data_IF_368604189316
#
_entry.id   IF_368604189316
#
_cell.length_a   1.000
_cell.length_b   1.000
_cell.length_c   1.000
_cell.angle_alpha   90.00
_cell.angle_beta   90.00
_cell.angle_gamma   90.00
#
_symmetry.space_group_name_H-M   'P 1'
#
loop_
_entity.id
_entity.type
_entity.pdbx_description
1 polymer ?
#
# COMPACT_ATOMS: atom_id res chain seq x y z
N UNK A 1 -7.96 -4.05 -17.10
CA UNK A 1 -7.62 -4.64 -15.69
C UNK A 1 -8.71 -3.93 -14.47
N UNK A 2 -8.66 -2.60 -14.46
CA UNK A 2 -9.78 -1.70 -14.15
C UNK A 2 -11.07 -1.62 -14.07
N UNK A 3 -12.07 -2.47 -15.30
CA UNK A 3 -13.21 -3.36 -15.09
C UNK A 3 -13.21 -4.59 -14.21
N UNK A 4 -12.06 -5.15 -14.34
CA UNK A 4 -12.52 -6.16 -13.45
C UNK A 4 -12.00 -6.00 -12.02
N UNK A 5 -11.24 -4.92 -11.70
CA UNK A 5 -11.10 -4.50 -10.15
C UNK A 5 -12.44 -3.97 -10.05
N UNK A 6 -12.99 -2.91 -10.51
CA UNK A 6 -14.64 -2.42 -10.53
C UNK A 6 -15.94 -3.55 -10.05
N UNK A 7 -15.36 -4.79 -11.02
CA UNK A 7 -16.09 -5.86 -10.22
C UNK A 7 -16.01 -6.83 -9.41
N UNK A 8 -15.01 -5.61 -8.49
CA UNK A 8 -14.47 -6.49 -7.43
C UNK A 8 -13.28 -7.78 -7.13
N UNK A 9 -12.83 -7.82 -8.79
CA UNK A 9 -11.85 -8.55 -8.41
C UNK A 9 -10.18 -7.84 -8.60
N UNK A 10 -9.71 -8.05 -7.41
CA UNK A 10 -8.56 -7.07 -7.18
C UNK A 10 -7.55 -7.74 -8.05
N UNK A 11 -6.49 -6.76 -8.32
CA UNK A 11 -5.49 -6.83 -9.29
C UNK A 11 -4.62 -6.12 -9.15
N UNK A 12 -2.94 -6.88 -8.71
CA UNK A 12 -1.57 -6.03 -9.16
C UNK A 12 -1.13 -6.00 -10.82
N UNK A 13 -0.65 -4.99 -10.85
CA UNK A 13 0.01 -4.34 -12.13
C UNK A 13 1.09 -3.40 -12.06
N UNK A 14 2.67 -3.56 -12.63
CA UNK A 14 3.79 -3.08 -12.80
C UNK A 14 3.97 -2.00 -13.58
N UNK A 15 4.66 -1.07 -13.96
CA UNK A 15 5.29 -0.10 -15.04
C UNK A 15 6.39 -0.03 -14.80
N UNK A 16 6.96 -0.85 -15.72
CA UNK A 16 8.60 -0.80 -15.76
C UNK A 16 9.08 -0.09 -17.27
N UNK A 17 10.16 0.58 -16.59
CA UNK A 17 10.96 1.29 -17.78
C UNK A 17 12.02 2.36 -17.27
N UNK A 18 12.57 2.90 -18.05
CA UNK A 18 13.78 3.55 -17.54
C UNK A 18 13.84 4.88 -17.34
N UNK A 19 15.19 5.46 -16.52
CA UNK A 19 14.60 6.98 -15.70
C UNK A 19 14.25 7.83 -17.09
N UNK A 20 13.12 8.69 -16.58
CA UNK A 20 12.79 9.94 -17.50
C UNK A 20 11.92 9.09 -18.50
N UNK A 21 11.94 7.46 -18.82
CA UNK A 21 10.33 7.23 -19.31
C UNK A 21 9.03 7.54 -19.25
N UNK A 22 8.84 8.87 -18.31
CA UNK A 22 7.25 8.74 -18.63
C UNK A 22 6.41 7.98 -17.52
N UNK A 23 6.99 7.12 -16.64
CA UNK A 23 6.06 5.97 -16.12
C UNK A 23 5.16 6.75 -14.55
N UNK A 24 5.44 7.46 -14.35
CA UNK A 24 5.02 8.36 -12.97
C UNK A 24 3.67 9.17 -13.67
N UNK A 25 4.51 9.87 -14.72
CA UNK A 25 3.14 10.68 -15.99
C UNK A 25 2.42 9.74 -16.33
N UNK A 26 2.29 8.19 -16.69
CA UNK A 26 1.40 7.13 -17.22
C UNK A 26 0.79 6.71 -16.32
N UNK A 27 1.31 7.02 -15.05
CA UNK A 27 0.38 6.27 -13.61
C UNK A 27 -0.64 7.19 -13.17
N UNK A 28 0.06 8.60 -13.46
CA UNK A 28 -1.04 9.94 -12.84
C UNK A 28 -2.21 9.62 -14.04
N UNK A 29 -1.66 10.15 -15.62
CA UNK A 29 -2.89 10.24 -16.50
C UNK A 29 -3.57 8.69 -16.62
N UNK A 30 -3.50 7.91 -16.14
CA UNK A 30 -4.31 6.69 -15.76
C UNK A 30 -5.27 6.81 -14.79
N UNK A 31 -5.12 7.16 -13.64
CA UNK A 31 -5.93 7.73 -12.62
C UNK A 31 -6.83 8.69 -12.98
N UNK A 32 -6.14 9.86 -13.59
CA UNK A 32 -7.24 11.21 -14.36
C UNK A 32 -8.15 10.67 -14.93
N UNK A 33 -7.59 10.09 -15.88
CA UNK A 33 -8.97 9.23 -17.11
C UNK A 33 -9.57 8.22 -16.37
N UNK A 34 -9.27 7.27 -15.35
CA UNK A 34 -10.39 6.44 -14.79
C UNK A 34 -11.15 7.32 -13.79
N UNK A 35 -10.81 8.26 -12.98
CA UNK A 35 -11.33 9.63 -11.92
C UNK A 35 -12.30 9.99 -12.54
N UNK A 36 -12.61 10.52 -14.23
CA UNK A 36 -12.96 11.27 -14.64
C UNK A 36 -14.46 10.22 -15.60
N UNK A 37 -14.13 8.79 -15.41
CA UNK A 37 -14.85 8.17 -16.24
C UNK A 37 -15.91 7.05 -15.03
N UNK A 38 -15.09 7.14 -13.36
CA UNK A 38 -15.77 6.47 -12.51
C UNK A 38 -15.60 7.44 -11.17
N UNK A 39 -16.58 8.21 -11.11
CA UNK A 39 -17.41 9.25 -10.24
C UNK A 39 -16.66 8.37 -8.57
N UNK A 40 -16.66 7.47 -8.34
CA UNK A 40 -17.05 6.69 -6.82
C UNK A 40 -14.69 6.03 -6.57
N UNK A 41 -14.49 6.40 -7.65
CA UNK A 41 -13.39 5.97 -7.84
C UNK A 41 -12.36 6.84 -6.97
N UNK A 42 -11.62 5.91 -6.05
CA UNK A 42 -10.59 6.78 -4.85
C UNK A 42 -9.01 6.28 -5.96
N UNK A 43 -8.73 7.55 -5.79
CA UNK A 43 -6.82 7.02 -5.98
C UNK A 43 -5.84 7.90 -4.98
N UNK A 44 -5.04 6.97 -4.26
CA UNK A 44 -3.57 7.32 -3.56
C UNK A 44 -2.72 6.96 -4.07
N UNK A 45 -1.75 7.50 -3.78
CA UNK A 45 0.06 7.66 -4.40
C UNK A 45 0.40 7.68 -3.17
N UNK A 46 1.30 6.48 -3.05
CA UNK A 46 2.51 6.76 -2.36
C UNK A 46 3.96 6.46 -3.04
N UNK A 47 4.70 7.63 -2.63
CA UNK A 47 6.38 7.40 -3.18
C UNK A 47 7.08 7.12 -2.58
N UNK A 48 8.60 6.11 -3.13
CA UNK A 48 9.44 5.56 -2.77
C UNK A 48 10.54 6.69 -2.60
N UNK A 49 10.81 6.73 -1.45
CA UNK A 49 11.76 7.56 -1.19
C UNK A 49 13.16 7.07 -0.58
N UNK A 50 14.49 7.06 -1.11
CA UNK A 50 15.60 7.09 -0.04
C UNK A 50 16.59 8.30 0.29
N UNK A 51 16.17 9.09 0.90
CA UNK A 51 16.99 10.08 1.30
C UNK A 51 18.05 9.85 1.88
N UNK A 52 18.25 8.47 2.37
CA UNK A 52 19.37 7.88 3.48
C UNK A 52 19.73 6.62 2.68
N UNK A 53 19.92 6.19 1.26
CA UNK A 53 19.90 5.15 0.73
C UNK A 53 19.52 3.64 0.95
N UNK A 54 18.87 3.87 2.37
CA UNK A 54 17.30 3.20 2.18
C UNK A 54 16.02 3.34 2.32
N UNK A 55 15.30 3.22 1.62
CA UNK A 55 13.76 3.59 2.10
C UNK A 55 13.22 3.96 3.39
N UNK A 56 12.76 4.38 3.92
CA UNK A 56 11.73 4.99 5.07
C UNK A 56 10.95 4.06 5.31
N UNK A 57 10.86 3.29 6.38
CA UNK A 57 10.09 1.94 6.52
C UNK A 57 8.53 2.49 6.58
N UNK A 58 7.82 1.83 5.63
CA UNK A 58 6.67 2.10 5.01
C UNK A 58 6.16 3.31 4.82
N UNK A 59 7.26 4.20 4.10
CA UNK A 59 6.80 5.20 3.52
C UNK A 59 5.56 5.55 2.70
N UNK A 60 5.86 4.73 1.78
CA UNK A 60 4.29 4.39 0.72
C UNK A 60 2.75 4.14 1.19
N UNK A 61 3.10 3.61 2.45
CA UNK A 61 1.78 2.90 2.40
C UNK A 61 1.59 4.26 3.76
N UNK A 62 2.37 4.99 4.48
CA UNK A 62 2.04 5.66 5.18
C UNK A 62 1.41 6.90 4.33
N UNK A 63 2.04 7.17 3.38
CA UNK A 63 1.68 8.35 2.77
C UNK A 63 0.01 7.65 2.00
N UNK A 64 -0.42 6.34 1.59
CA UNK A 64 -1.21 6.07 1.26
C UNK A 64 -2.37 6.27 2.09
N UNK A 65 -2.50 6.13 3.53
CA UNK A 65 -2.71 5.64 4.50
C UNK A 65 -3.21 7.33 5.15
N UNK A 66 -2.32 8.17 4.77
CA UNK A 66 -2.43 9.59 5.03
C UNK A 66 -3.46 10.19 4.22
N UNK A 67 -3.51 10.58 2.82
CA UNK A 67 -4.38 10.33 1.83
C UNK A 67 -5.79 9.73 2.58
N UNK A 68 -5.82 8.43 2.58
CA UNK A 68 -7.37 7.93 3.30
C UNK A 68 -7.94 8.67 4.52
N UNK A 69 -6.97 9.50 5.67
CA UNK A 69 -7.05 9.89 6.76
C UNK A 69 -7.36 11.14 6.88
N UNK A 70 -7.06 11.63 5.33
CA UNK A 70 -7.13 13.23 5.34
C UNK A 70 -5.82 14.00 5.58
N UNK A 71 -5.11 13.63 5.40
CA UNK A 71 -3.57 14.19 5.02
C UNK A 71 -3.66 14.40 3.46
N UNK A 72 -4.05 15.53 3.18
CA UNK A 72 -4.25 15.91 1.92
C UNK A 72 -3.09 17.22 1.46
N UNK A 73 -3.14 17.62 2.12
CA UNK A 73 -2.41 19.44 1.57
C UNK A 73 -0.75 19.46 1.15
N UNK A 74 -0.24 18.41 1.56
CA UNK A 74 0.70 18.52 0.61
C UNK A 74 0.81 17.83 -0.53
N UNK A 75 0.38 16.77 -0.72
CA UNK A 75 0.07 16.01 -1.91
C UNK A 75 -0.48 16.74 -3.17
N UNK A 76 -1.54 17.45 -2.46
CA UNK A 76 -2.74 18.79 -3.31
C UNK A 76 -1.35 19.97 -3.71
N UNK A 77 -0.75 20.44 -2.98
CA UNK A 77 0.55 21.46 -3.51
C UNK A 77 1.13 21.09 -4.41
N UNK A 78 1.52 19.96 -4.03
CA UNK A 78 2.54 19.49 -5.21
C UNK A 78 2.14 19.45 -6.45
N UNK A 79 0.80 19.01 -6.69
CA UNK A 79 0.01 18.51 -8.22
C UNK A 79 0.02 17.26 -8.28
N UNK A 80 0.29 16.56 -6.65
CA UNK A 80 0.42 14.62 -7.03
C UNK A 80 -0.93 14.46 -6.90
N UNK A 81 -2.27 14.87 -6.46
CA UNK A 81 -3.49 14.89 -6.28
C UNK A 81 -4.00 16.07 -7.04
N UNK A 82 -5.12 16.02 -7.45
CA UNK A 82 -6.03 16.89 -8.45
C UNK A 82 -6.85 17.31 -7.41
N UNK A 83 -7.45 18.58 -6.98
CA UNK A 83 -8.70 19.10 -6.40
C UNK A 83 -9.84 18.14 -6.27
N UNK A 84 -10.32 17.68 -7.24
CA UNK A 84 -11.25 16.76 -7.34
C UNK A 84 -10.92 15.16 -6.51
N UNK A 85 -9.92 14.71 -6.59
CA UNK A 85 -9.74 13.52 -5.83
C UNK A 85 -9.61 13.91 -4.30
N UNK A 86 -8.90 15.29 -4.17
CA UNK A 86 -8.85 15.75 -3.08
C UNK A 86 -10.22 16.25 -1.98
N UNK A 87 -11.15 16.23 -3.37
CA UNK A 87 -12.90 16.08 -2.53
C UNK A 87 -13.32 14.76 -2.54
N UNK A 88 -13.08 13.89 -3.19
CA UNK A 88 -13.87 12.43 -2.82
C UNK A 88 -12.99 11.84 -1.57
N UNK A 89 -11.74 12.35 -1.44
CA UNK A 89 -11.13 11.62 -0.21
C UNK A 89 -11.42 12.04 0.99
N UNK A 90 -11.79 13.53 1.12
CA UNK A 90 -12.71 14.10 1.89
C UNK A 90 -13.64 13.64 2.39
N UNK A 91 -14.55 13.44 1.35
CA UNK A 91 -16.45 13.08 1.56
C UNK A 91 -16.06 11.33 1.76
N UNK A 92 -15.02 10.86 2.05
CA UNK A 92 -14.43 9.33 2.52
C UNK A 92 -14.02 9.66 4.15
N UNK A 93 -13.31 10.93 4.32
CA UNK A 93 -12.38 11.32 5.37
C UNK A 93 -13.31 10.37 6.99
N UNK A 94 -14.35 10.69 7.41
CA UNK A 94 -15.06 10.54 8.37
C UNK A 94 -15.43 8.80 8.45
N UNK A 95 -15.75 8.74 6.87
CA UNK A 95 -15.85 6.51 6.76
C UNK A 95 -14.98 5.54 7.02
N UNK A 96 -13.75 6.53 6.57
CA UNK A 96 -12.44 5.68 6.41
C UNK A 96 -12.12 6.17 7.58
N UNK A 97 -12.03 7.14 8.31
CA UNK A 97 -11.24 7.13 9.82
C UNK A 97 -12.16 6.16 10.59
N UNK A 98 -13.22 5.77 10.92
CA UNK A 98 -14.28 4.73 11.60
C UNK A 98 -13.80 3.25 11.16
N UNK A 99 -13.77 3.40 9.96
CA UNK A 99 -13.03 1.78 9.55
C UNK A 99 -11.62 1.84 10.55
N UNK A 100 -10.96 2.55 9.77
CA UNK A 100 -9.44 2.54 10.68
C UNK A 100 -9.81 2.59 12.25
N UNK A 101 -10.45 3.06 12.81
CA UNK A 101 -10.66 3.02 14.32
C UNK A 101 -11.40 1.25 14.39
N UNK A 102 -12.20 0.64 13.72
CA UNK A 102 -12.84 -0.32 14.21
C UNK A 102 -11.78 -1.75 13.48
N UNK A 103 -11.20 -1.45 12.72
CA UNK A 103 -10.47 -2.73 12.12
C UNK A 103 -8.66 -2.75 11.97
N UNK A 104 -8.66 -1.07 12.14
CA UNK A 104 -7.16 -1.22 11.96
C UNK A 104 -6.22 -0.19 13.33
N UNK A 105 -6.86 -0.43 14.35
CA UNK A 105 -6.46 0.44 15.49
C UNK A 105 -4.65 0.43 15.77
N UNK A 106 -4.08 -0.57 15.09
CA UNK A 106 -2.38 -0.61 15.24
C UNK A 106 -2.19 0.16 14.39
N UNK A 107 -2.53 0.59 13.16
CA UNK A 107 -2.19 1.61 12.25
C UNK A 107 -1.90 2.82 13.15
N UNK A 108 -2.41 3.06 13.84
CA UNK A 108 -2.54 4.62 14.91
C UNK A 108 -1.49 4.41 15.54
N UNK A 109 -0.72 5.52 15.35
CA UNK A 109 0.77 5.83 15.69
C UNK A 109 1.70 4.98 15.00
N UNK A 110 1.59 4.09 14.76
CA UNK A 110 2.28 3.02 13.25
C UNK A 110 2.59 3.88 12.31
N UNK A 111 1.35 3.64 11.42
CA UNK A 111 1.64 4.34 10.21
C UNK A 111 0.92 5.70 9.96
N UNK A 112 -0.24 5.95 10.61
CA UNK A 112 -1.30 7.36 10.64
C UNK A 112 -0.75 8.19 11.66
N UNK A 113 -0.77 9.06 11.61
CA UNK A 113 -0.54 9.93 13.24
C UNK A 113 -1.64 9.62 13.56
N UNK A 114 -1.77 9.49 14.51
CA UNK A 114 -2.71 9.57 15.21
C UNK A 114 -3.40 11.29 16.05
N UNK A 115 -2.25 11.97 16.35
CA UNK A 115 -2.80 13.55 16.65
C UNK A 115 -3.27 13.98 15.59
N UNK A 116 -2.49 13.91 13.90
CA UNK A 116 -3.15 14.19 12.99
C UNK A 116 -4.73 14.08 12.69
N UNK A 117 -5.21 13.15 12.56
CA UNK A 117 -6.11 12.41 13.04
C UNK A 117 -7.28 12.94 13.52
N UNK A 118 -7.14 13.14 14.76
CA UNK A 118 -7.99 14.04 15.95
C UNK A 118 -8.41 15.32 15.25
N UNK A 119 -6.92 15.98 14.98
CA UNK A 119 -7.25 17.24 14.53
C UNK A 119 -8.40 17.20 13.27
N UNK A 120 -7.62 16.49 12.39
CA UNK A 120 -8.55 16.66 10.48
C UNK A 120 -10.07 16.09 11.16
N UNK A 121 -10.44 15.10 11.88
CA UNK A 121 -11.67 14.21 12.47
C UNK A 121 -12.81 16.00 13.15
N UNK A 122 -11.90 16.50 14.07
CA UNK A 122 -12.10 17.15 14.89
C UNK A 122 -12.80 18.64 14.17
N UNK A 123 -12.56 18.79 12.67
CA UNK A 123 -13.05 19.68 11.63
C UNK A 123 -14.11 19.80 11.06
N UNK A 124 -14.33 18.04 11.68
CA UNK A 124 -15.25 18.01 10.66
C UNK A 124 -16.86 16.92 11.66
N UNK A 125 -16.45 17.22 13.10
CA UNK A 125 -16.91 16.61 13.91
C UNK A 125 -18.78 17.14 14.20
N UNK A 126 -18.75 18.26 13.79
CA UNK A 126 -19.75 19.03 13.78
C UNK A 126 -21.22 18.36 12.74
N UNK A 127 -20.92 17.24 12.25
CA UNK A 127 -21.88 17.02 10.99
C UNK A 127 -21.60 14.95 11.66
N UNK A 128 -21.04 14.57 12.75
CA UNK A 128 -21.75 12.81 12.78
C UNK A 128 -21.60 12.72 14.36
N UNK A 129 -22.94 12.49 14.25
CA UNK A 129 -23.28 12.02 15.96
C UNK A 129 -22.08 10.62 16.25
N UNK A 130 -21.64 10.71 16.78
CA UNK A 130 -20.87 9.72 17.33
C UNK A 130 -19.67 9.60 17.44
N UNK A 131 -19.16 10.98 16.53
CA UNK A 131 -17.65 10.75 15.98
C UNK A 131 -16.64 11.41 17.28
N UNK A 132 -17.66 12.04 18.48
CA UNK A 132 -16.68 12.41 19.65
C UNK A 132 -16.52 11.29 20.55
N UNK A 133 -17.32 10.65 20.71
CA UNK A 133 -16.70 8.89 21.75
C UNK A 133 -16.05 8.37 20.85
N UNK A 134 -15.35 8.13 19.96
CA UNK A 134 -14.39 7.34 18.86
C UNK A 134 -12.78 8.60 18.97
N UNK A 135 -13.49 10.04 19.24
CA UNK A 135 -12.59 11.20 18.85
C UNK A 135 -11.76 10.94 20.90
N UNK A 136 -12.38 10.54 21.19
CA UNK A 136 -12.23 10.54 23.38
C UNK A 136 -11.65 9.43 23.04
N UNK A 137 -12.24 8.13 22.57
CA UNK A 137 -11.62 6.28 22.95
C UNK A 137 -10.10 7.17 22.18
N UNK A 138 -10.08 7.10 21.06
CA UNK A 138 -8.37 7.43 20.15
C UNK A 138 -7.73 8.29 21.15
N UNK A 139 -8.23 9.78 21.83
CA UNK A 139 -7.32 10.39 22.52
C UNK A 139 -6.82 9.57 23.72
N UNK A 140 -7.64 8.82 24.64
CA UNK A 140 -7.38 7.80 25.78
C UNK A 140 -6.15 6.91 25.13
N UNK A 141 -6.77 5.81 24.27
CA UNK A 141 -5.82 5.54 24.28
C UNK A 141 -4.44 5.06 23.37
N UNK A 142 -4.29 6.37 23.07
CA UNK A 142 -3.02 7.21 22.52
C UNK A 142 -2.08 7.31 23.56
N UNK A 143 -2.91 8.06 24.82
CA UNK A 143 -2.21 8.18 26.00
C UNK A 143 -1.23 6.77 26.94
N UNK A 144 -2.23 5.91 26.34
CA UNK A 144 -1.64 4.67 27.18
C UNK A 144 -1.16 3.92 26.48
N UNK A 145 -0.49 4.36 25.14
CA UNK A 145 0.53 3.29 24.25
C UNK A 145 1.72 3.84 24.38
N UNK A 146 2.32 3.56 25.55
CA UNK A 146 3.51 3.46 25.43
C UNK A 146 4.86 2.59 25.02
N UNK A 147 6.01 3.03 24.32
CA UNK A 147 6.88 2.61 23.02
C UNK A 147 6.96 0.91 23.54
N UNK A 148 6.74 0.27 22.64
CA UNK A 148 6.70 -1.24 22.68
C UNK A 148 7.70 -1.54 21.51
N UNK A 149 8.80 -2.53 21.80
CA UNK A 149 9.75 -2.83 20.93
C UNK A 149 9.09 -3.93 19.78
N UNK A 150 8.51 -3.59 18.58
CA UNK A 150 8.04 -4.24 17.59
C UNK A 150 8.59 -6.17 17.36
N UNK A 151 7.98 -6.89 17.96
CA UNK A 151 8.55 -8.39 17.93
C UNK A 151 7.78 -8.61 16.01
N UNK A 152 7.98 -10.06 15.77
CA UNK A 152 7.60 -10.49 14.48
C UNK A 152 6.14 -10.60 14.73
N UNK A 153 5.44 -10.41 15.52
CA UNK A 153 3.71 -11.41 15.81
C UNK A 153 2.68 -9.72 15.71
N UNK A 154 3.40 -8.51 16.14
CA UNK A 154 2.87 -7.54 15.98
C UNK A 154 2.94 -6.86 14.71
N UNK A 155 3.93 -7.09 13.97
CA UNK A 155 4.38 -7.11 12.19
C UNK A 155 3.02 -7.82 11.39
N UNK A 156 2.90 -8.90 11.85
CA UNK A 156 1.95 -9.25 11.11
C UNK A 156 0.43 -9.34 11.57
N UNK A 157 0.42 -8.98 12.48
CA UNK A 157 -1.12 -8.14 13.22
C UNK A 157 -0.92 -7.17 12.04
N UNK A 158 -0.29 -6.06 12.38
CA UNK A 158 -0.12 -4.75 11.88
C UNK A 158 -0.45 -5.30 10.15
N UNK A 159 0.44 -6.17 9.13
CA UNK A 159 0.04 -6.18 8.19
C UNK A 159 -1.55 -6.32 7.96
N UNK A 160 -2.09 -7.85 8.18
CA UNK A 160 -3.07 -8.22 8.50
C UNK A 160 -4.42 -6.86 8.73
N UNK A 161 -4.21 -6.29 9.43
CA UNK A 161 -5.13 -4.44 10.26
C UNK A 161 -5.17 -3.76 8.84
N UNK A 162 -3.42 -3.94 8.20
CA UNK A 162 -3.82 -2.64 7.21
C UNK A 162 -4.48 -3.29 6.23
N UNK A 163 -4.49 -4.52 5.45
CA UNK A 163 -4.93 -5.31 4.64
C UNK A 163 -6.29 -5.39 4.87
N UNK A 164 -7.23 -5.82 5.62
CA UNK A 164 -8.24 -5.06 6.46
C UNK A 164 -9.33 -4.12 6.53
N UNK A 165 -8.24 -3.46 6.76
CA UNK A 165 -8.65 -2.04 6.59
C UNK A 165 -8.94 -1.30 5.19
N UNK A 166 -7.78 -1.39 4.30
CA UNK A 166 -7.92 -1.55 3.02
C UNK A 166 -8.90 -1.93 1.72
N UNK A 167 -8.78 -3.36 2.51
CA UNK A 167 -9.98 -4.38 1.97
C UNK A 167 -11.54 -3.59 2.41
N UNK A 168 -11.66 -3.43 3.60
CA UNK A 168 -13.03 -3.00 3.91
C UNK A 168 -13.59 -1.23 3.35
N UNK A 169 -12.23 -0.60 3.08
CA UNK A 169 -12.84 0.92 2.94
C UNK A 169 -13.11 0.55 1.09
N UNK A 170 -12.11 -0.56 0.28
CA UNK A 170 -12.47 -0.76 -1.01
C UNK A 170 -13.90 -1.16 -1.24
N UNK A 171 -14.78 -2.05 -0.19
CA UNK A 171 -15.91 -2.69 -0.25
C UNK A 171 -16.51 -1.80 -0.56
N UNK A 172 -16.84 -0.59 -0.43
CA UNK A 172 -17.58 0.60 -0.13
C UNK A 172 -17.35 1.51 -1.66
N UNK A 173 -15.78 1.87 -1.55
CA UNK A 173 -15.61 2.52 -2.62
C UNK A 173 -14.46 1.86 -3.59
N UNK A 174 -14.14 1.48 -4.75
CA UNK A 174 -13.55 1.11 -5.48
C UNK A 174 -12.03 2.05 -5.65
N UNK A 175 -10.64 0.99 -5.24
CA UNK A 175 -9.44 2.07 -4.63
C UNK A 175 -8.45 1.52 -5.43
N UNK A 176 -7.74 2.97 -6.35
CA UNK A 176 -6.33 2.57 -6.88
C UNK A 176 -5.43 2.91 -5.64
N UNK A 177 -4.18 2.40 -5.24
CA UNK A 177 -3.02 2.47 -4.87
C UNK A 177 -2.28 2.58 -5.68
N UNK A 178 -1.54 3.80 -6.20
CA UNK A 178 -0.48 3.78 -6.82
C UNK A 178 1.04 3.78 -6.04
N UNK A 179 1.81 3.28 -6.47
CA UNK A 179 3.03 3.26 -5.52
C UNK A 179 4.18 3.04 -6.62
N UNK A 180 4.75 4.63 -6.46
CA UNK A 180 5.75 4.61 -7.50
C UNK A 180 7.12 4.28 -6.87
N UNK A 181 8.35 4.35 -7.86
CA UNK A 181 9.52 4.13 -7.81
C UNK A 181 9.64 3.34 -6.80
N UNK A 182 9.08 1.90 -6.62
CA UNK A 182 9.42 0.82 -6.08
C UNK A 182 10.67 0.62 -5.97
N UNK A 183 11.66 0.73 -6.89
CA UNK A 183 13.02 0.41 -6.05
C UNK A 183 13.85 0.98 -5.46
N UNK A 184 13.21 2.37 -4.91
CA UNK A 184 13.83 2.79 -3.79
C UNK A 184 12.97 2.17 -2.51
N UNK A 185 11.99 1.47 -2.60
CA UNK A 185 11.08 0.69 -1.45
C UNK A 185 12.25 0.16 -0.06
N UNK A 186 11.58 0.22 0.80
CA UNK A 186 12.36 -0.11 1.66
C UNK A 186 11.91 -1.87 1.99
N UNK A 187 12.76 -3.04 2.50
CA UNK A 187 12.17 -4.26 2.99
C UNK A 187 11.10 -4.37 3.11
N UNK A 188 10.75 -3.64 4.59
CA UNK A 188 9.15 -3.62 5.01
C UNK A 188 7.87 -3.24 4.44
N UNK A 189 8.12 -2.05 3.66
CA UNK A 189 7.40 -1.66 2.38
C UNK A 189 7.01 -2.94 1.60
N UNK A 190 7.62 -3.83 1.12
CA UNK A 190 7.61 -4.61 -0.09
C UNK A 190 7.18 -5.52 0.67
N UNK A 191 7.29 -6.05 1.65
CA UNK A 191 6.27 -7.31 2.37
C UNK A 191 5.42 -6.63 2.70
N UNK A 192 5.02 -5.62 3.05
CA UNK A 192 3.37 -5.65 3.07
C UNK A 192 2.40 -5.48 2.01
N UNK A 193 3.40 -4.88 1.03
CA UNK A 193 2.58 -5.28 -0.63
C UNK A 193 2.35 -6.14 -0.51
N UNK A 194 3.50 -7.24 -0.55
CA UNK A 194 3.18 -8.75 -0.80
C UNK A 194 2.65 -9.26 -0.78
N UNK A 195 2.14 -9.17 1.24
CA UNK A 195 1.27 -9.59 2.10
C UNK A 195 -0.13 -8.87 1.74
N UNK A 196 -0.55 -8.01 0.98
CA UNK A 196 -1.49 -7.50 0.60
C UNK A 196 -1.97 -8.01 -0.70
N UNK A 197 -0.84 -7.60 -1.55
CA UNK A 197 -1.17 -8.35 -3.03
C UNK A 197 -1.84 -9.94 -2.72
N UNK A 198 -1.79 -10.79 -1.99
CA UNK A 198 -2.10 -12.05 -1.43
C UNK A 198 -3.84 -12.12 -1.82
N UNK A 199 -3.98 -11.19 -0.60
CA UNK A 199 -5.34 -11.08 -0.11
C UNK A 199 -6.08 -10.05 -0.44
N UNK A 200 -6.52 -9.28 -1.69
CA UNK A 200 -7.03 -7.96 -2.57
C UNK A 200 -7.99 -9.41 -3.50
N UNK A 201 -7.42 -10.33 -3.93
CA UNK A 201 -8.24 -11.33 -5.06
C UNK A 201 -9.69 -10.87 -5.12
N UNK A 202 -10.75 -10.64 -3.89
CA UNK A 202 -11.55 -10.48 -4.02
C UNK A 202 -12.31 -8.96 -3.42
N UNK A 203 -11.49 -7.73 -3.78
CA UNK A 203 -11.65 -6.81 -2.76
C UNK A 203 -11.53 -6.21 -4.08
N UNK A 204 -12.19 -4.79 -4.54
CA UNK A 204 -12.16 -3.67 -6.16
C UNK A 204 -11.00 -2.94 -5.60
N UNK A 205 -9.84 -3.25 -5.25
CA UNK A 205 -8.67 -3.06 -5.27
C UNK A 205 -7.69 -3.29 -6.45
N UNK A 206 -7.07 -1.93 -6.88
CA UNK A 206 -5.98 -1.82 -8.34
C UNK A 206 -4.78 -1.38 -7.55
N UNK A 207 -3.44 -2.30 -7.70
CA UNK A 207 -2.24 -1.67 -6.48
C UNK A 207 -1.60 -1.76 -8.54
N UNK A 208 -1.23 -0.35 -8.18
CA UNK A 208 -0.06 -0.48 -9.51
C UNK A 208 1.23 0.57 -9.41
N UNK A 209 2.07 -0.28 -9.31
CA UNK A 209 3.67 0.08 -9.06
C UNK A 209 4.27 0.39 -10.35
N UNK A 210 5.02 1.24 -10.19
CA UNK A 210 6.20 1.42 -11.04
C UNK A 210 7.66 1.35 -10.16
N UNK A 211 8.10 0.60 -11.02
CA UNK A 211 9.41 0.58 -11.08
C UNK A 211 10.64 0.55 -12.28
N UNK A 212 12.04 0.49 -11.76
CA UNK A 212 12.95 1.25 -13.04
C UNK A 212 13.38 -0.74 -12.47
N UNK A 213 13.49 -1.39 -13.71
CA UNK A 213 14.55 -2.96 -14.23
C UNK A 213 15.74 -2.39 -13.64
N UNK A 214 16.63 -2.21 -14.26
CA UNK A 214 17.98 -1.87 -13.97
C UNK A 214 18.38 -1.69 -12.71
N UNK A 215 17.75 -0.79 -11.81
CA UNK A 215 18.31 -0.58 -10.31
C UNK A 215 18.01 -1.68 -9.57
N UNK A 216 16.84 -2.02 -9.47
CA UNK A 216 16.41 -3.45 -9.23
C UNK A 216 17.60 -4.68 -9.52
N UNK A 217 17.83 -4.96 -10.48
CA UNK A 217 18.74 -5.47 -11.07
C UNK A 217 20.12 -5.51 -10.40
N UNK A 218 20.54 -3.98 -10.20
CA UNK A 218 21.87 -3.42 -9.36
C UNK A 218 21.72 -3.95 -8.51
N UNK A 219 20.59 -3.71 -7.41
CA UNK A 219 20.57 -4.02 -5.89
C UNK A 219 20.64 -5.49 -5.61
N UNK A 220 20.61 -6.21 -6.71
CA UNK A 220 20.78 -7.47 -6.29
C UNK A 220 22.26 -7.97 -6.13
N UNK A 221 23.47 -7.01 -6.85
CA UNK A 221 24.75 -7.18 -6.64
C UNK A 221 24.70 -8.73 -7.67
N UNK A 222 26.37 -9.23 -7.90
CA UNK A 222 26.31 -10.50 -8.94
C UNK A 222 25.61 -11.34 -7.61
N UNK A 223 25.45 -12.56 -8.00
CA UNK A 223 24.63 -13.81 -7.08
C UNK A 223 25.77 -14.38 -6.27
N UNK A 224 25.28 -14.55 -4.85
CA UNK A 224 26.03 -15.02 -3.53
C UNK A 224 26.26 -16.46 -4.19
N UNK A 225 27.52 -17.04 -3.64
CA UNK A 225 27.76 -18.26 -3.77
C UNK A 225 26.54 -18.92 -3.31
N UNK A 226 26.34 -20.32 -3.91
CA UNK A 226 25.27 -21.22 -3.40
C UNK A 226 25.65 -21.02 -1.63
N UNK A 227 24.77 -20.66 -0.85
CA UNK A 227 24.98 -20.73 0.59
C UNK A 227 24.63 -19.87 1.63
N UNK A 228 24.85 -18.38 1.24
CA UNK A 228 24.09 -17.08 1.68
C UNK A 228 22.79 -16.65 1.45
N UNK A 229 22.22 -15.92 2.29
CA UNK A 229 20.44 -15.36 1.97
C UNK A 229 21.17 -14.16 2.54
N UNK A 230 22.04 -12.99 1.68
CA UNK A 230 22.05 -11.70 2.48
C UNK A 230 20.49 -11.43 2.10
N UNK A 231 20.19 -10.53 3.26
CA UNK A 231 18.59 -10.12 3.42
C UNK A 231 18.88 -8.43 2.33
N UNK A 232 18.71 -8.82 0.82
CA UNK A 232 19.08 -7.82 0.18
C UNK A 232 17.64 -7.91 -1.26
N UNK A 233 16.73 -7.45 -1.41
CA UNK A 233 15.65 -7.17 -2.18
C UNK A 233 14.93 -8.63 -2.18
N UNK A 234 13.54 -8.63 -1.86
CA UNK A 234 12.50 -9.52 -1.39
C UNK A 234 12.67 -10.39 -2.84
N UNK A 235 12.74 -11.71 -2.70
CA UNK A 235 12.06 -12.65 -3.86
C UNK A 235 11.60 -12.29 -4.88
N UNK A 236 10.34 -11.23 -4.50
CA UNK A 236 9.39 -10.91 -5.64
C UNK A 236 10.02 -10.02 -6.94
N UNK A 237 11.06 -9.47 -6.84
CA UNK A 237 12.27 -8.97 -7.77
C UNK A 237 13.25 -10.00 -9.08
N UNK A 238 13.23 -10.93 -7.98
CA UNK A 238 14.49 -12.07 -8.14
C UNK A 238 14.02 -12.99 -9.56
N UNK A 239 12.62 -13.19 -9.99
CA UNK A 239 12.33 -13.82 -11.08
C UNK A 239 11.71 -13.05 -12.34
N UNK A 240 12.27 -12.68 -13.26
CA UNK A 240 11.80 -12.22 -14.49
C UNK A 240 10.57 -13.04 -15.50
N UNK A 241 9.79 -13.68 -14.40
CA UNK A 241 8.94 -14.73 -15.09
C UNK A 241 7.78 -13.69 -15.04
N UNK A 242 7.47 -13.63 -16.59
CA UNK A 242 5.85 -12.75 -16.99
C UNK A 242 5.06 -12.61 -15.74
N UNK A 243 4.81 -11.70 -15.35
CA UNK A 243 3.74 -11.22 -13.82
C UNK A 243 2.44 -11.80 -14.01
N UNK A 244 2.50 -11.97 -15.50
CA UNK A 244 1.05 -13.15 -15.52
C UNK A 244 0.62 -14.15 -14.58
N UNK A 245 1.82 -14.86 -14.06
CA UNK A 245 1.45 -15.82 -12.70
C UNK A 245 1.21 -15.78 -12.06
N UNK A 246 0.77 -14.51 -11.33
CA UNK A 246 0.43 -14.03 -9.80
C UNK A 246 -0.61 -14.75 -9.51
N UNK A 247 -1.39 -14.84 -10.54
CA UNK A 247 -2.95 -15.35 -10.73
C UNK A 247 -2.96 -16.55 -10.27
N UNK A 248 -2.10 -17.77 -10.77
CA UNK A 248 -2.24 -18.94 -10.56
C UNK A 248 -1.28 -19.28 -9.38
N UNK A 249 -0.81 -18.94 -8.90
CA UNK A 249 0.37 -19.38 -7.85
C UNK A 249 -0.35 -19.92 -6.38
N UNK A 250 -1.57 -18.67 -6.09
CA UNK A 250 -2.25 -18.94 -5.05
C UNK A 250 -2.94 -20.43 -4.63
N UNK A 251 -2.85 -21.39 -5.52
CA UNK A 251 -3.60 -22.55 -5.95
C UNK A 251 -2.66 -23.88 -4.72
N UNK A 252 -1.78 -23.87 -4.75
CA UNK A 252 -0.66 -24.54 -4.25
C UNK A 252 0.11 -24.47 -2.84
N UNK A 253 -1.41 -24.72 -1.47
CA UNK A 253 -0.89 -24.98 -0.60
C UNK A 253 -0.46 -26.69 -0.24
N UNK A 254 1.09 -26.94 -0.67
CA UNK A 254 1.23 -28.09 0.73
C UNK A 254 2.93 -27.87 0.27
N UNK A 255 3.34 -28.13 1.19
CA UNK A 255 4.89 -28.88 1.84
C UNK A 255 5.13 -29.73 0.98
N UNK A 256 5.96 -30.05 0.78
CA UNK A 256 7.28 -31.18 0.30
C UNK A 256 8.26 -30.82 -0.42
N UNK A 257 9.36 -31.56 0.36
CA UNK A 257 10.58 -31.44 0.16
C UNK A 257 10.75 -32.27 -1.51
N UNK A 258 11.02 -31.71 -2.03
CA UNK A 258 11.89 -32.56 -3.32
C UNK A 258 13.65 -32.55 -3.63
N UNK A 259 13.98 -32.60 -2.34
CA UNK A 259 15.55 -33.54 -3.31
C UNK A 259 14.91 -34.49 -4.32
N UNK A 260 15.57 -34.06 -5.27
CA UNK A 260 16.41 -35.28 -5.86
C UNK A 260 16.47 -35.15 -7.64
N UNK A 261 17.39 -35.17 -8.35
CA UNK A 261 17.63 -35.44 -9.50
C UNK A 261 17.35 -35.24 -10.74
N UNK A 262 18.70 -34.75 -11.25
CA UNK A 262 19.56 -34.41 -12.69
C UNK A 262 19.10 -36.06 -13.10
N UNK A 263 18.76 -36.02 -14.44
CA UNK A 263 19.80 -36.74 -15.43
C UNK A 263 19.67 -35.90 -16.94
N UNK A 264 20.97 -35.51 -17.51
CA UNK A 264 21.37 -35.69 -18.75
C UNK A 264 20.46 -35.96 -19.56
N UNK A 265 19.95 -35.35 -20.80
CA UNK A 265 20.27 -35.16 -22.46
C UNK A 265 20.39 -33.86 -22.81
#
# INVERSE_FOLDING_TARGET
MLEKTLAGQGRVAFVAGEAGAGKTALVHEFARRAQAQYPALLVTIGDCNAQSGVGEAFLPFREILGLLTGDLGNKLAQGVITGENAHRLQQVLVKSSMILLDVGYQLVDTLVPGGKLITTLGRSATKHSGLDAELEKLATARSAKTELPADAIERESMFEQCTKFLCTLAASQPLILAIDDLQWADNSSLSLLFHLGRRIDRAPILVVGCYRPDEVAQARGPAPPLGEDPGRVPALLRRGDSLTGWARCGRRGRTRRCLSRCPAQ
#
